data_IF_692855599610
#
_entry.id   IF_692855599610
#
_cell.length_a   1.000
_cell.length_b   1.000
_cell.length_c   1.000
_cell.angle_alpha   90.00
_cell.angle_beta   90.00
_cell.angle_gamma   90.00
#
_symmetry.space_group_name_H-M   'P 1'
#
loop_
_entity.id
_entity.type
_entity.pdbx_description
1 polymer ?
#
# COMPACT_ATOMS: atom_id res chain seq x y z
N UNK A 1 0.92 -1.24 25.28
CA UNK A 1 1.68 -0.01 25.27
C UNK A 1 1.45 0.88 24.70
N UNK A 2 1.75 2.13 25.19
CA UNK A 2 0.98 3.46 24.64
C UNK A 2 1.62 3.34 23.28
N UNK A 3 1.08 4.17 22.20
CA UNK A 3 1.87 4.46 20.47
C UNK A 3 1.32 5.50 20.06
N UNK A 4 1.60 5.97 18.76
CA UNK A 4 0.89 7.25 18.39
C UNK A 4 0.42 7.47 17.49
N UNK A 5 -0.23 8.05 16.76
CA UNK A 5 -0.91 8.23 15.36
C UNK A 5 0.40 8.45 14.26
N UNK A 6 1.65 9.36 14.49
CA UNK A 6 2.50 9.67 14.26
C UNK A 6 3.36 8.17 13.56
N UNK A 7 2.76 7.21 14.51
CA UNK A 7 4.08 5.87 14.28
C UNK A 7 2.92 5.05 13.28
N UNK A 8 1.59 5.70 13.38
CA UNK A 8 0.81 4.59 12.86
C UNK A 8 0.43 5.00 11.26
N UNK A 9 0.55 6.13 11.53
CA UNK A 9 0.85 6.76 9.59
C UNK A 9 1.98 6.76 9.62
N UNK A 10 3.23 6.88 10.16
CA UNK A 10 4.44 6.47 9.18
C UNK A 10 4.61 4.85 9.05
N UNK A 11 3.70 4.22 9.79
CA UNK A 11 3.35 2.38 9.10
C UNK A 11 2.86 2.34 7.77
N UNK A 12 1.96 3.01 7.52
CA UNK A 12 1.46 2.40 6.07
C UNK A 12 2.25 3.80 4.98
N UNK A 13 3.19 5.35 5.39
CA UNK A 13 3.74 6.16 4.51
C UNK A 13 5.01 4.67 3.87
N UNK A 14 5.45 4.24 5.07
CA UNK A 14 6.64 3.06 4.80
C UNK A 14 6.28 1.74 3.83
N UNK A 15 5.14 1.23 4.52
CA UNK A 15 4.71 -0.29 3.56
C UNK A 15 3.63 1.03 2.30
N UNK A 16 3.93 2.07 1.72
CA UNK A 16 3.39 2.12 0.18
C UNK A 16 4.32 2.35 -0.11
N UNK A 17 5.33 3.14 0.39
CA UNK A 17 7.31 3.00 -0.43
C UNK A 17 7.50 1.51 -0.65
N UNK A 18 7.49 0.69 0.25
CA UNK A 18 7.67 -0.51 -0.37
C UNK A 18 6.83 -1.80 -1.69
N UNK A 19 5.46 -1.17 -1.13
CA UNK A 19 4.92 -1.36 -2.61
C UNK A 19 5.06 -0.55 -3.88
N UNK A 20 5.76 1.15 -3.89
CA UNK A 20 5.99 1.13 -4.87
C UNK A 20 7.46 0.62 -5.58
N UNK A 21 8.25 0.20 -4.89
CA UNK A 21 9.30 -1.01 -5.09
C UNK A 21 9.13 -1.55 -5.86
N UNK A 22 7.85 -2.40 -5.19
CA UNK A 22 7.21 -3.86 -5.91
C UNK A 22 6.81 -3.01 -7.74
N UNK A 23 5.90 -1.77 -7.53
CA UNK A 23 5.68 -1.34 -9.07
C UNK A 23 7.04 -1.06 -9.82
N UNK A 24 8.02 -0.81 -9.16
CA UNK A 24 9.17 -0.34 -10.11
C UNK A 24 9.79 -1.65 -10.75
N UNK A 25 10.02 -2.92 -9.88
CA UNK A 25 10.31 -3.87 -10.34
C UNK A 25 9.14 -4.31 -11.70
N UNK A 26 8.33 -4.53 -11.36
CA UNK A 26 6.89 -5.25 -12.66
C UNK A 26 7.40 -3.97 -13.84
N UNK A 27 7.77 -2.61 -13.45
CA UNK A 27 7.85 -1.35 -14.54
C UNK A 27 9.41 -1.79 -15.22
N UNK A 28 10.17 -2.36 -14.77
CA UNK A 28 11.42 -2.97 -15.21
C UNK A 28 10.85 -4.02 -15.94
N UNK A 29 10.73 -5.38 -16.15
CA UNK A 29 10.40 -6.40 -15.71
C UNK A 29 9.78 -6.32 -17.02
N UNK A 30 8.40 -5.61 -17.39
CA UNK A 30 7.39 -4.61 -18.26
C UNK A 30 7.82 -4.32 -19.58
N UNK A 31 9.38 -3.50 -19.65
CA UNK A 31 9.29 -2.78 -20.12
C UNK A 31 10.66 -3.39 -21.31
N UNK A 32 9.83 -4.38 -21.86
CA UNK A 32 10.87 -5.01 -22.83
C UNK A 32 9.69 -5.37 -24.18
N UNK A 33 10.74 -4.83 -25.53
CA UNK A 33 10.08 -4.40 -26.71
C UNK A 33 9.44 -5.98 -27.59
N UNK A 34 8.08 -5.95 -27.23
CA UNK A 34 7.69 -7.45 -28.09
C UNK A 34 7.59 -7.42 -29.41
N UNK A 35 7.79 -5.84 -30.22
CA UNK A 35 7.38 -5.73 -31.79
C UNK A 35 8.74 -6.76 -32.63
N UNK A 36 7.99 -6.97 -33.73
CA UNK A 36 9.06 -7.72 -34.37
C UNK A 36 8.83 -9.43 -34.39
N UNK A 37 8.07 -9.66 -33.13
CA UNK A 37 7.88 -11.43 -32.81
C UNK A 37 7.03 -11.85 -33.56
N UNK A 38 6.36 -11.08 -34.64
CA UNK A 38 5.07 -11.21 -35.27
C UNK A 38 4.35 -12.28 -34.87
N UNK A 39 3.92 -13.77 -35.30
CA UNK A 39 3.11 -14.17 -34.98
C UNK A 39 3.59 -15.52 -33.46
N UNK A 40 5.12 -15.17 -33.04
CA UNK A 40 5.93 -15.80 -32.10
C UNK A 40 6.62 -16.51 -32.97
N UNK A 41 7.26 -16.60 -34.57
CA UNK A 41 8.52 -17.17 -35.13
C UNK A 41 9.32 -16.17 -35.36
N UNK A 42 8.92 -14.91 -35.36
CA UNK A 42 9.65 -14.21 -36.16
C UNK A 42 9.16 -13.61 -37.23
N UNK A 43 10.01 -12.89 -38.24
CA UNK A 43 9.80 -12.34 -39.58
C UNK A 43 10.87 -13.02 -41.01
N UNK A 44 9.89 -13.27 -41.89
CA UNK A 44 11.32 -13.55 -42.91
C UNK A 44 11.55 -12.32 -43.73
N UNK A 45 11.16 -11.06 -42.95
CA UNK A 45 11.71 -9.55 -43.45
C UNK A 45 12.67 -9.42 -42.57
N UNK A 46 13.66 -8.86 -42.77
CA UNK A 46 14.96 -8.53 -42.19
C UNK A 46 14.31 -7.11 -41.38
N UNK A 47 13.83 -6.84 -40.52
CA UNK A 47 13.21 -6.33 -39.91
C UNK A 47 14.16 -5.69 -38.43
N UNK A 48 14.41 -4.33 -38.37
CA UNK A 48 15.61 -4.20 -37.30
C UNK A 48 14.75 -3.75 -36.08
N UNK A 49 14.35 -5.02 -35.43
CA UNK A 49 14.09 -4.77 -34.38
C UNK A 49 14.41 -3.81 -33.03
N UNK A 50 15.66 -3.86 -33.25
CA UNK A 50 16.52 -2.43 -32.50
C UNK A 50 15.99 -1.74 -32.61
N UNK A 51 16.04 -0.94 -33.69
CA UNK A 51 15.58 0.12 -33.84
C UNK A 51 14.07 0.75 -33.58
N UNK A 52 13.35 -0.37 -33.92
CA UNK A 52 11.53 -0.17 -32.82
C UNK A 52 12.17 -0.16 -31.26
N UNK A 53 12.75 -0.83 -30.93
CA UNK A 53 12.97 -0.94 -29.32
C UNK A 53 13.73 0.44 -29.20
N UNK A 54 14.70 1.47 -29.50
CA UNK A 54 14.95 2.41 -29.25
C UNK A 54 14.21 3.46 -29.70
N UNK A 55 13.41 3.13 -31.05
CA UNK A 55 12.03 4.61 -30.89
C UNK A 55 11.22 4.36 -30.19
N UNK A 56 10.79 3.41 -29.59
CA UNK A 56 9.63 3.27 -28.54
C UNK A 56 9.97 3.49 -27.29
N UNK A 57 11.55 3.55 -26.56
CA UNK A 57 11.60 3.96 -25.23
C UNK A 57 12.07 2.70 -24.76
N UNK A 58 12.00 1.75 -25.25
CA UNK A 58 11.85 0.83 -23.79
C UNK A 58 13.65 0.36 -23.43
N UNK A 59 13.78 -0.66 -22.46
CA UNK A 59 15.09 -0.92 -22.02
C UNK A 59 15.75 -2.24 -22.95
N UNK A 60 15.16 -2.84 -23.10
CA UNK A 60 15.35 -3.84 -24.28
C UNK A 60 14.51 -4.73 -24.86
N UNK A 61 14.77 -5.16 -25.77
CA UNK A 61 13.70 -5.99 -26.29
C UNK A 61 13.57 -7.71 -25.97
N UNK A 62 12.42 -8.16 -26.33
CA UNK A 62 12.11 -9.48 -26.02
C UNK A 62 13.16 -10.50 -27.14
N UNK A 63 14.13 -11.14 -26.83
CA UNK A 63 15.41 -11.52 -27.91
C UNK A 63 14.25 -12.66 -28.21
N UNK A 64 14.10 -13.61 -27.45
CA UNK A 64 13.26 -15.15 -28.05
C UNK A 64 11.89 -14.19 -28.65
N UNK A 65 11.37 -14.75 -29.61
CA UNK A 65 10.05 -14.00 -30.15
C UNK A 65 9.09 -15.43 -29.54
N UNK A 66 9.27 -16.43 -29.05
CA UNK A 66 8.20 -17.57 -28.82
C UNK A 66 8.06 -16.71 -27.39
N UNK A 67 9.14 -16.54 -26.21
CA UNK A 67 8.95 -15.93 -25.28
C UNK A 67 8.03 -14.41 -25.03
N UNK A 68 8.02 -13.76 -26.38
CA UNK A 68 7.48 -12.24 -26.50
C UNK A 68 5.83 -13.16 -26.23
N UNK A 69 5.40 -13.67 -26.85
CA UNK A 69 4.07 -14.77 -27.21
C UNK A 69 3.85 -15.11 -25.65
N UNK A 70 4.84 -15.95 -24.98
CA UNK A 70 4.72 -16.48 -23.66
C UNK A 70 4.73 -15.72 -22.62
N UNK A 71 4.97 -13.99 -22.59
CA UNK A 71 5.10 -13.07 -21.92
C UNK A 71 3.68 -12.39 -21.60
N UNK A 72 2.64 -13.09 -22.64
CA UNK A 72 1.16 -12.14 -22.28
C UNK A 72 0.81 -12.71 -21.08
N UNK A 73 -0.01 -12.82 -20.45
CA UNK A 73 -0.40 -13.00 -19.17
C UNK A 73 0.37 -13.07 -18.07
N UNK A 74 1.96 -13.47 -18.25
CA UNK A 74 3.23 -13.66 -17.43
C UNK A 74 2.99 -12.00 -16.86
N UNK A 75 3.40 -10.64 -17.83
CA UNK A 75 3.64 -9.53 -17.41
C UNK A 75 2.11 -8.83 -16.63
N UNK A 76 1.03 -9.04 -17.36
CA UNK A 76 -0.34 -8.81 -17.00
C UNK A 76 -0.58 -9.30 -15.59
N UNK A 77 0.42 -10.46 -15.09
CA UNK A 77 0.02 -11.22 -13.63
C UNK A 77 0.96 -9.93 -12.79
N UNK A 78 2.74 -10.12 -12.93
CA UNK A 78 3.50 -9.12 -12.80
C UNK A 78 2.98 -7.70 -12.09
N UNK A 79 2.52 -7.55 -13.01
CA UNK A 79 1.65 -5.84 -12.88
C UNK A 79 0.62 -5.98 -11.43
N UNK A 80 -0.02 -7.23 -11.69
CA UNK A 80 -1.51 -7.51 -10.96
C UNK A 80 -0.62 -7.54 -9.55
N UNK A 81 0.31 -8.20 -9.45
CA UNK A 81 1.21 -8.09 -8.46
C UNK A 81 1.22 -6.73 -7.41
N UNK A 82 2.07 -5.87 -8.01
CA UNK A 82 2.32 -4.65 -7.63
C UNK A 82 1.30 -3.98 -7.36
N UNK A 83 0.17 -4.01 -8.17
CA UNK A 83 -1.77 -3.42 -7.75
C UNK A 83 -1.53 -4.16 -6.56
N UNK A 84 -1.61 -5.35 -6.54
CA UNK A 84 -2.65 -6.31 -5.19
C UNK A 84 -1.78 -5.51 -3.95
N UNK A 85 -1.08 -5.38 -3.97
CA UNK A 85 0.37 -4.86 -2.70
C UNK A 85 -0.61 -3.28 -2.41
N UNK A 86 -0.34 -2.29 -3.28
CA UNK A 86 -0.56 -0.75 -2.91
C UNK A 86 -2.09 -1.40 -2.34
N UNK A 87 -3.37 -1.88 -3.01
CA UNK A 87 -4.53 -2.27 -1.84
C UNK A 87 -4.73 -3.07 -1.44
N UNK A 88 -3.70 -3.97 -0.66
CA UNK A 88 -4.01 -4.31 0.27
C UNK A 88 -3.31 -3.51 1.65
N UNK A 89 -2.38 -2.69 1.16
CA UNK A 89 -1.82 -1.67 2.09
C UNK A 89 -3.08 -0.33 2.02
N UNK A 90 -3.90 0.19 1.56
CA UNK A 90 -5.17 0.74 1.44
C UNK A 90 -6.64 -0.09 1.92
N UNK A 91 -6.35 -1.32 1.92
CA UNK A 91 -7.76 -1.74 2.25
C UNK A 91 -7.34 -1.93 3.91
N UNK A 92 -6.00 -2.76 4.57
CA UNK A 92 -5.67 -2.29 5.70
C UNK A 92 -5.59 -1.08 6.36
N UNK A 93 -5.74 -0.03 6.00
CA UNK A 93 -6.03 1.61 6.26
C UNK A 93 -7.12 1.43 6.38
N UNK A 94 -8.31 1.37 5.58
CA UNK A 94 -9.14 1.80 5.28
C UNK A 94 -10.17 0.58 6.30
N UNK A 95 -9.57 -0.27 6.95
CA UNK A 95 -9.90 -1.13 8.26
C UNK A 95 -10.15 -0.39 8.94
N UNK A 96 -8.56 -0.13 9.36
CA UNK A 96 -8.08 0.57 10.88
C UNK A 96 -9.17 2.15 10.68
N UNK A 97 -9.19 2.82 9.35
CA UNK A 97 -10.10 4.17 9.62
C UNK A 97 -11.54 4.03 10.12
N UNK A 98 -11.98 2.84 9.46
CA UNK A 98 -13.66 2.64 9.83
C UNK A 98 -13.48 1.82 11.80
N UNK A 99 -12.77 1.22 12.27
CA UNK A 99 -12.75 1.10 13.75
C UNK A 99 -12.56 2.15 14.28
N UNK A 100 -11.58 2.62 14.30
CA UNK A 100 -11.08 3.89 14.75
C UNK A 100 -12.20 4.94 15.09
N UNK A 101 -12.66 5.39 13.82
CA UNK A 101 -14.07 6.24 13.55
C UNK A 101 -15.68 5.62 14.00
N UNK A 102 -15.48 4.51 14.86
CA UNK A 102 -16.57 3.89 15.73
C UNK A 102 -16.69 4.41 17.06
N UNK A 103 -18.06 4.57 17.21
CA UNK A 103 -18.67 5.13 18.68
C UNK A 103 -17.32 4.06 19.96
N UNK A 104 -17.34 3.03 19.47
CA UNK A 104 -16.57 2.20 20.76
C UNK A 104 -14.94 2.56 21.10
N UNK A 105 -14.90 3.34 19.83
CA UNK A 105 -13.07 3.87 20.03
C UNK A 105 -13.14 5.30 19.56
N UNK A 106 -13.58 5.99 18.75
CA UNK A 106 -13.49 7.36 18.56
C UNK A 106 -12.54 8.12 18.87
N UNK A 107 -11.36 7.02 17.81
CA UNK A 107 -9.77 7.75 17.77
C UNK A 107 -9.53 8.43 17.11
N UNK A 108 -10.53 8.54 16.08
CA UNK A 108 -10.19 9.40 14.84
C UNK A 108 -11.71 10.06 14.38
N UNK A 109 -12.07 11.15 13.73
CA UNK A 109 -13.75 11.71 13.39
C UNK A 109 -13.05 11.84 11.97
N UNK A 110 -14.18 11.72 11.37
CA UNK A 110 -14.25 12.18 9.65
C UNK A 110 -15.36 13.32 9.94
N UNK A 111 -14.89 14.18 8.49
CA UNK A 111 -16.00 15.31 8.97
C UNK A 111 -17.51 14.57 8.34
N UNK A 112 -18.10 15.99 8.45
CA UNK A 112 -20.07 15.28 7.95
C UNK A 112 -19.96 14.93 6.53
N UNK A 113 -18.98 15.43 5.76
CA UNK A 113 -19.67 15.37 4.03
C UNK A 113 -18.82 14.31 3.95
N UNK A 114 -18.04 13.56 4.42
CA UNK A 114 -17.30 12.33 3.99
C UNK A 114 -18.00 10.86 4.60
N UNK A 115 -19.26 11.60 5.18
CA UNK A 115 -19.55 10.30 6.09
C UNK A 115 -21.38 10.30 5.64
N UNK A 116 -22.18 9.56 5.48
CA UNK A 116 -23.36 8.87 5.49
C UNK A 116 -24.26 8.99 6.76
N UNK A 117 -25.31 9.57 6.62
CA UNK A 117 -26.21 10.03 8.39
C UNK A 117 -27.12 9.18 8.10
N UNK A 118 -27.90 8.34 9.26
CA UNK A 118 -29.21 7.96 9.10
C UNK A 118 -30.24 8.84 9.35
N UNK A 119 -31.35 8.92 8.80
CA UNK A 119 -32.73 9.68 8.81
C UNK A 119 -33.68 8.98 10.47
N UNK A 120 -32.96 8.04 10.75
CA UNK A 120 -33.81 7.59 12.02
C UNK A 120 -32.91 7.83 13.33
N UNK A 121 -31.26 7.86 12.91
CA UNK A 121 -30.35 8.06 13.69
C UNK A 121 -29.69 9.31 13.23
N UNK A 122 -30.11 10.41 14.16
CA UNK A 122 -28.85 11.92 13.18
C UNK A 122 -27.42 11.49 13.85
N UNK A 123 -27.13 10.71 15.04
CA UNK A 123 -25.76 10.82 15.40
C UNK A 123 -25.41 9.93 14.61
N UNK A 124 -25.87 8.94 14.38
CA UNK A 124 -24.82 7.95 12.97
C UNK A 124 -24.50 8.42 11.80
N UNK A 125 -23.28 8.15 11.84
CA UNK A 125 -22.26 8.54 10.61
C UNK A 125 -21.56 7.40 9.95
N UNK A 126 -21.86 7.03 8.97
CA UNK A 126 -21.26 5.21 8.55
C UNK A 126 -19.68 6.40 7.82
N UNK A 127 -18.87 5.95 7.58
CA UNK A 127 -17.68 5.72 6.84
C UNK A 127 -17.28 4.84 5.81
N UNK A 128 -18.53 5.24 4.81
CA UNK A 128 -18.85 4.49 3.41
C UNK A 128 -17.44 4.54 2.40
N UNK A 129 -17.06 6.08 2.71
CA UNK A 129 -16.04 6.37 1.86
C UNK A 129 -14.56 4.92 1.49
N UNK A 130 -14.78 4.70 3.27
CA UNK A 130 -13.74 3.75 3.85
C UNK A 130 -14.18 2.26 3.27
N UNK A 131 -15.16 2.23 3.53
CA UNK A 131 -15.93 0.68 3.42
C UNK A 131 -15.68 0.53 1.96
N UNK A 132 -16.06 0.89 0.64
CA UNK A 132 -16.09 1.05 -0.44
C UNK A 132 -14.69 0.83 -0.89
N UNK A 133 -14.06 1.80 -0.57
CA UNK A 133 -12.48 1.30 -0.62
C UNK A 133 -12.02 0.03 -0.28
N UNK A 134 -12.13 -0.44 0.78
CA UNK A 134 -11.73 -1.93 1.44
C UNK A 134 -12.32 -2.93 0.56
N UNK A 135 -13.58 -3.10 -0.10
CA UNK A 135 -14.10 -3.83 -1.05
C UNK A 135 -13.59 -3.61 -2.26
N UNK A 136 -13.30 -2.56 -2.72
CA UNK A 136 -12.33 -1.68 -4.50
C UNK A 136 -11.19 -2.46 -4.42
N UNK A 137 -10.24 -2.58 -2.83
CA UNK A 137 -8.90 -3.19 -2.67
C UNK A 137 -8.80 -3.85 -2.46
N UNK A 138 -10.03 -5.24 -2.00
CA UNK A 138 -9.43 -6.27 -2.27
C UNK A 138 -10.07 -7.29 -3.21
N UNK A 139 -11.22 -6.92 -4.08
CA UNK A 139 -11.45 -6.92 -5.47
C UNK A 139 -9.77 -7.06 -6.58
N UNK A 140 -9.38 -5.77 -6.15
CA UNK A 140 -8.28 -5.83 -6.92
C UNK A 140 -6.96 -6.85 -6.51
N UNK A 141 -7.13 -7.02 -5.60
CA UNK A 141 -5.90 -8.13 -4.57
C UNK A 141 -6.64 -9.30 -4.98
N UNK A 142 -7.71 -9.52 -5.63
CA UNK A 142 -8.06 -11.27 -6.39
C UNK A 142 -7.51 -10.80 -7.87
N UNK A 143 -6.75 -9.93 -8.55
CA UNK A 143 -6.55 -10.14 -9.60
C UNK A 143 -5.68 -10.92 -10.07
N UNK A 144 -4.06 -11.07 -9.58
CA UNK A 144 -3.25 -11.94 -9.43
C UNK A 144 -3.71 -13.01 -10.40
N UNK A 145 -4.86 -13.54 -9.09
CA UNK A 145 -5.30 -14.97 -9.32
C UNK A 145 -6.01 -15.29 -10.47
N UNK A 146 -6.81 -14.42 -10.61
CA UNK A 146 -7.84 -14.51 -11.92
C UNK A 146 -6.80 -14.82 -13.28
N UNK A 147 -6.13 -13.74 -13.80
CA UNK A 147 -4.93 -13.82 -14.79
C UNK A 147 -4.42 -15.02 -14.60
N UNK A 148 -3.75 -15.68 -12.83
CA UNK A 148 -3.46 -17.04 -12.92
C UNK A 148 -3.91 -18.06 -13.25
N UNK A 149 -5.49 -18.19 -13.63
CA UNK A 149 -6.30 -18.96 -13.80
C UNK A 149 -6.83 -19.28 -15.20
N UNK A 150 -6.65 -17.57 -15.48
CA UNK A 150 -7.04 -17.91 -17.37
C UNK A 150 -5.54 -18.38 -17.86
N UNK A 151 -4.72 -18.48 -17.57
CA UNK A 151 -3.32 -18.54 -18.06
C UNK A 151 -3.18 -20.31 -17.81
N UNK A 152 -2.99 -20.49 -16.38
CA UNK A 152 -3.05 -22.20 -16.13
C UNK A 152 -2.27 -23.03 -17.12
N UNK A 153 -3.46 -23.24 -18.30
CA UNK A 153 -3.69 -24.70 -18.63
C UNK A 153 -2.90 -24.06 -19.82
N UNK A 154 -2.75 -22.80 -20.52
CA UNK A 154 -2.25 -22.75 -21.79
C UNK A 154 -0.80 -23.77 -22.09
N UNK A 155 -0.45 -24.07 -23.36
CA UNK A 155 0.68 -24.11 -23.92
C UNK A 155 1.55 -23.16 -24.43
N UNK A 156 2.96 -23.47 -24.36
CA UNK A 156 3.34 -21.69 -25.06
C UNK A 156 2.86 -21.63 -26.52
N UNK A 157 3.00 -19.97 -26.46
CA UNK A 157 2.15 -19.33 -27.93
C UNK A 157 0.83 -18.14 -27.34
N UNK A 158 0.68 -18.11 -28.56
CA UNK A 158 -0.76 -17.41 -27.99
C UNK A 158 -2.00 -18.09 -28.14
N UNK A 159 -2.85 -17.79 -27.34
CA UNK A 159 -4.58 -18.35 -27.26
C UNK A 159 -5.19 -17.25 -27.10
N UNK A 160 -6.12 -17.47 -27.82
CA UNK A 160 -7.68 -16.47 -27.71
C UNK A 160 -8.21 -16.09 -25.76
N UNK A 161 -7.78 -16.97 -25.22
CA UNK A 161 -7.75 -16.78 -23.67
C UNK A 161 -7.74 -15.71 -23.33
N UNK A 162 -6.11 -15.13 -23.56
CA UNK A 162 -5.37 -14.03 -23.00
C UNK A 162 -6.26 -13.20 -23.57
N UNK A 163 -7.30 -12.81 -24.52
CA UNK A 163 -8.60 -11.70 -24.47
C UNK A 163 -9.08 -11.43 -23.21
N UNK A 164 -9.23 -12.60 -22.70
CA UNK A 164 -9.96 -11.84 -21.11
C UNK A 164 -9.55 -11.13 -20.11
N UNK A 165 -7.87 -11.59 -20.07
CA UNK A 165 -7.26 -10.78 -19.35
C UNK A 165 -7.87 -9.04 -19.42
N UNK A 166 -7.92 -8.66 -20.65
CA UNK A 166 -8.21 -7.25 -20.83
C UNK A 166 -9.12 -6.99 -20.06
N UNK A 167 -10.47 -7.94 -19.72
CA UNK A 167 -11.54 -6.93 -19.31
C UNK A 167 -11.13 -7.02 -17.85
N UNK A 168 -10.28 -7.58 -17.03
CA UNK A 168 -10.15 -7.82 -15.82
C UNK A 168 -8.86 -6.87 -15.17
N UNK A 169 -7.62 -6.49 -16.08
CA UNK A 169 -6.59 -5.78 -16.20
C UNK A 169 -6.77 -4.32 -16.20
N UNK A 170 -7.31 -3.92 -17.73
CA UNK A 170 -7.38 -2.66 -18.22
C UNK A 170 -8.56 -1.97 -16.53
N UNK A 171 -9.76 -2.11 -15.99
CA UNK A 171 -10.45 -1.52 -15.47
C UNK A 171 -9.65 -1.10 -13.93
N UNK A 172 -8.94 -1.97 -13.68
CA UNK A 172 -7.93 -1.99 -12.10
C UNK A 172 -6.90 -1.04 -12.26
N UNK A 173 -6.69 -0.59 -13.24
CA UNK A 173 -5.76 0.73 -13.37
C UNK A 173 -6.57 2.16 -12.21
N UNK A 174 -7.50 2.31 -13.26
CA UNK A 174 -8.50 3.04 -13.05
C UNK A 174 -8.78 3.14 -11.84
N UNK A 175 -9.74 2.07 -11.21
CA UNK A 175 -10.21 1.92 -9.73
C UNK A 175 -9.24 1.87 -8.71
N UNK A 176 -7.89 1.23 -8.62
CA UNK A 176 -6.90 2.08 -8.31
C UNK A 176 -6.60 3.20 -8.09
N UNK A 177 -6.25 3.88 -8.85
CA UNK A 177 -6.27 5.53 -8.74
C UNK A 177 -7.11 5.64 -8.00
N UNK A 178 -8.59 5.81 -8.62
CA UNK A 178 -9.81 6.72 -7.92
C UNK A 178 -9.54 6.22 -6.32
N UNK A 179 -9.33 4.93 -5.74
CA UNK A 179 -8.93 4.84 -4.15
C UNK A 179 -8.53 5.63 -3.88
N UNK A 180 -6.77 5.45 -4.59
CA UNK A 180 -6.25 6.53 -4.38
C UNK A 180 -5.73 7.94 -3.44
N UNK A 181 -6.62 8.39 -5.14
CA UNK A 181 -7.09 9.85 -5.02
C UNK A 181 -8.35 9.98 -3.44
N UNK A 182 -9.27 9.23 -3.70
CA UNK A 182 -10.06 9.63 -2.56
C UNK A 182 -9.46 8.80 -1.06
N UNK A 183 -8.76 8.41 -0.54
CA UNK A 183 -7.72 7.63 0.49
C UNK A 183 -6.90 9.54 0.75
N UNK A 184 -6.73 9.84 -0.62
CA UNK A 184 -5.46 10.79 -0.15
C UNK A 184 -5.98 11.90 0.50
N UNK A 185 -6.94 12.45 -0.25
CA UNK A 185 -8.67 13.24 -0.24
C UNK A 185 -8.43 12.65 1.27
N UNK A 186 -9.39 12.01 2.25
CA UNK A 186 -9.64 11.47 3.04
C UNK A 186 -8.93 12.20 4.25
N UNK A 187 -7.71 11.65 3.86
CA UNK A 187 -6.80 11.31 5.29
C UNK A 187 -6.23 12.73 5.69
N UNK A 188 -6.11 13.92 4.51
CA UNK A 188 -5.71 15.50 4.93
C UNK A 188 -6.90 15.84 5.87
N UNK A 189 -7.96 15.17 6.08
CA UNK A 189 -9.05 15.43 6.38
C UNK A 189 -9.88 14.70 8.25
N UNK A 190 -8.91 13.81 8.48
CA UNK A 190 -8.66 12.92 9.75
C UNK A 190 -8.72 14.01 10.47
N UNK A 191 -9.59 13.68 11.48
CA UNK A 191 -9.26 14.72 13.20
C UNK A 191 -8.51 13.45 13.96
N UNK A 192 -8.00 13.72 14.97
CA UNK A 192 -7.43 12.93 15.69
C UNK A 192 -8.62 13.15 17.22
N UNK A 193 -8.61 12.35 17.85
CA UNK A 193 -8.96 12.72 18.83
C UNK A 193 -7.84 12.53 19.94
N UNK A 194 -7.56 14.10 20.94
CA UNK A 194 -6.00 14.49 21.79
C UNK A 194 -6.74 13.96 23.02
N UNK A 195 -7.85 13.73 23.08
CA UNK A 195 -8.69 13.05 24.43
C UNK A 195 -8.44 11.95 24.85
N UNK A 196 -7.73 10.95 24.21
CA UNK A 196 -8.11 9.28 24.49
C UNK A 196 -7.91 8.80 25.62
N UNK A 197 -6.51 9.16 26.41
CA UNK A 197 -5.83 8.74 27.35
C UNK A 197 -6.97 9.59 28.58
N UNK A 198 -7.74 10.33 28.05
CA UNK A 198 -8.59 11.21 29.36
C UNK A 198 -9.99 9.48 30.03
N UNK A 199 -9.76 8.44 29.40
CA UNK A 199 -10.92 7.85 29.83
C UNK A 199 -9.85 6.79 30.93
N UNK A 200 -10.47 6.64 31.93
CA UNK A 200 -9.35 5.73 33.07
C UNK A 200 -9.57 4.29 32.40
N UNK A 201 -10.27 3.63 31.21
CA UNK A 201 -9.99 2.32 30.77
C UNK A 201 -8.92 1.97 30.46
N UNK A 202 -8.08 3.19 29.69
CA UNK A 202 -6.66 3.03 29.27
C UNK A 202 -5.82 3.37 29.86
N UNK A 203 -5.85 3.33 31.31
CA UNK A 203 -4.54 3.76 32.35
C UNK A 203 -4.00 2.27 32.63
N UNK A 204 -4.35 0.90 32.41
CA UNK A 204 -3.49 0.12 32.01
C UNK A 204 -2.78 -0.37 31.16
N UNK A 205 -2.59 0.74 29.75
CA UNK A 205 -1.88 0.73 28.47
C UNK A 205 -0.50 1.12 29.33
N UNK A 206 -0.56 1.66 30.56
CA UNK A 206 1.13 2.47 31.19
C UNK A 206 1.47 1.34 32.22
N UNK A 207 1.30 0.29 32.33
CA UNK A 207 1.65 -0.83 33.17
C UNK A 207 2.81 -0.93 32.87
N UNK A 208 3.47 -1.44 31.68
CA UNK A 208 4.87 -1.43 31.09
C UNK A 208 5.83 -0.47 31.53
N UNK A 209 5.06 0.58 31.20
CA UNK A 209 6.28 1.90 31.36
C UNK A 209 6.62 2.14 32.63
N UNK A 210 5.66 1.50 33.84
CA UNK A 210 5.51 1.69 35.17
C UNK A 210 6.21 0.47 35.76
N UNK A 211 6.70 -0.78 35.03
CA UNK A 211 7.26 -1.24 35.07
C UNK A 211 9.19 -0.97 34.69
N UNK A 212 8.91 -0.63 33.65
CA UNK A 212 9.96 -0.74 32.74
C UNK A 212 10.92 1.14 33.98
N UNK A 213 10.24 1.84 34.21
CA UNK A 213 10.67 3.03 35.20
C UNK A 213 11.37 2.44 36.51
N UNK A 214 10.68 1.63 37.23
CA UNK A 214 11.71 0.73 38.54
C UNK A 214 12.35 -0.06 37.66
N UNK A 215 12.45 -0.60 36.76
CA UNK A 215 14.13 -1.43 36.67
C UNK A 215 14.90 -0.04 36.52
N UNK A 216 14.55 0.94 35.50
CA UNK A 216 15.60 2.20 35.27
C UNK A 216 16.08 2.66 36.58
N UNK A 217 15.39 2.56 37.65
CA UNK A 217 15.56 2.31 39.67
C UNK A 217 16.67 1.78 39.26
N UNK A 218 16.76 0.51 39.24
CA UNK A 218 17.90 -0.58 40.21
C UNK A 218 17.04 -1.76 40.37
N UNK A 219 15.38 -1.84 40.24
CA UNK A 219 14.86 -2.88 40.62
C UNK A 219 14.79 -3.74 39.84
N UNK A 220 14.40 -5.61 40.50
CA UNK A 220 15.14 -6.23 39.10
C UNK A 220 13.61 -6.18 38.25
N UNK A 221 13.85 -7.20 37.13
CA UNK A 221 12.20 -6.61 36.67
C UNK A 221 11.01 -7.99 37.38
N UNK A 222 11.76 -9.03 37.27
CA UNK A 222 10.58 -9.80 37.88
C UNK A 222 10.17 -9.22 39.63
N UNK A 223 10.69 -8.29 40.13
CA UNK A 223 10.27 -8.05 41.49
C UNK A 223 9.47 -6.25 40.98
N UNK A 224 9.45 -5.52 39.65
CA UNK A 224 9.04 -4.33 39.35
C UNK A 224 7.72 -4.93 38.57
N UNK A 225 7.58 -5.97 38.44
CA UNK A 225 6.23 -6.79 37.36
C UNK A 225 5.42 -6.96 38.29
N UNK A 226 6.00 -7.99 39.74
CA UNK A 226 4.81 -8.22 40.80
C UNK A 226 4.27 -7.26 41.06
N UNK A 227 4.97 -6.27 41.44
CA UNK A 227 4.80 -5.27 42.32
C UNK A 227 3.27 -4.37 41.99
N UNK A 228 3.81 -4.01 40.45
CA UNK A 228 3.18 -3.93 39.25
C UNK A 228 1.74 -4.41 39.45
N UNK A 229 1.91 -5.85 38.78
CA UNK A 229 0.84 -6.54 39.42
C UNK A 229 -0.15 -6.39 40.41
N UNK A 230 0.21 -6.49 41.34
CA UNK A 230 -0.48 -6.36 43.26
C UNK A 230 -0.76 -5.06 43.20
N UNK A 231 -0.50 -4.32 42.23
CA UNK A 231 -1.10 -2.22 42.34
C UNK A 231 -2.13 -2.65 41.60
N UNK A 232 -2.68 -2.97 40.35
CA UNK A 232 -3.40 -3.43 39.87
C UNK A 232 -4.20 -4.09 40.11
N UNK A 233 -4.17 -5.14 40.55
CA UNK A 233 -5.56 -6.54 41.37
C UNK A 233 -6.03 -5.87 42.59
N UNK A 234 -5.33 -4.36 43.29
CA UNK A 234 -5.79 -4.24 44.33
C UNK A 234 -6.64 -3.10 44.28
N UNK A 235 -6.51 -2.24 43.06
CA UNK A 235 -7.17 -1.36 42.00
C UNK A 235 -6.81 -0.26 42.65
N UNK A 236 -5.15 0.04 43.09
CA UNK A 236 -4.39 1.12 43.50
C UNK A 236 -3.24 1.64 42.30
N UNK A 237 -3.53 0.92 41.22
CA UNK A 237 -2.81 1.66 40.06
C UNK A 237 -3.54 3.25 39.32
N UNK A 238 -2.32 3.81 39.32
CA UNK A 238 -2.30 5.09 39.29
C UNK A 238 -0.72 5.78 38.38
N UNK A 239 -1.18 5.03 36.87
CA UNK A 239 0.05 5.28 35.88
C UNK A 239 0.43 6.82 35.49
N UNK A 240 1.77 7.28 35.59
CA UNK A 240 1.80 8.29 34.96
C UNK A 240 1.83 7.71 33.27
N UNK A 241 0.74 8.98 32.96
CA UNK A 241 0.55 8.92 31.43
C UNK A 241 2.21 9.41 30.36
N UNK A 242 3.47 9.57 30.86
CA UNK A 242 3.93 10.17 30.36
C UNK A 242 5.15 8.83 29.62
N UNK A 243 5.24 9.09 28.71
CA UNK A 243 6.04 8.56 27.47
C UNK A 243 7.36 8.85 26.89
N UNK A 244 8.55 8.33 27.06
CA UNK A 244 9.68 8.89 26.41
C UNK A 244 10.05 7.56 26.19
N UNK A 245 9.95 7.41 24.24
CA UNK A 245 10.81 6.19 23.77
C UNK A 245 11.64 7.06 22.96
N UNK A 246 12.97 6.74 22.98
CA UNK A 246 14.18 7.63 21.80
C UNK A 246 14.24 6.37 20.79
N UNK A 247 13.86 5.21 20.52
CA UNK A 247 14.19 4.35 19.82
C UNK A 247 13.91 4.52 18.22
N UNK A 248 14.91 4.55 17.08
CA UNK A 248 14.51 4.85 15.87
C UNK A 248 13.27 4.14 15.24
N UNK A 249 12.10 4.95 14.60
CA UNK A 249 11.16 4.04 14.93
C UNK A 249 10.00 3.91 15.75
N UNK A 250 10.14 4.51 16.87
CA UNK A 250 9.18 4.72 17.98
C UNK A 250 8.55 5.85 17.65
N UNK A 251 7.41 5.68 18.71
CA UNK A 251 6.55 7.22 19.12
C UNK A 251 7.22 8.31 19.26
N UNK A 252 8.40 8.73 20.08
CA UNK A 252 9.42 9.76 19.83
C UNK A 252 10.33 9.99 18.77
N UNK A 253 10.67 8.79 17.61
CA UNK A 253 11.85 9.12 16.93
C UNK A 253 11.32 8.41 15.40
N UNK A 254 10.21 9.12 14.86
CA UNK A 254 9.19 8.65 13.72
C UNK A 254 9.95 8.22 12.67
N UNK A 255 11.54 8.77 12.31
CA UNK A 255 12.03 8.33 11.18
C UNK A 255 11.47 8.97 9.56
N UNK A 256 10.27 9.67 9.94
CA UNK A 256 9.57 9.84 9.11
C UNK A 256 10.48 10.41 7.67
N UNK A 257 11.76 11.06 7.49
CA UNK A 257 12.57 11.83 6.94
C UNK A 257 13.29 10.47 6.05
N UNK A 258 13.73 9.27 6.90
CA UNK A 258 14.21 8.42 6.19
C UNK A 258 13.07 7.71 5.21
N UNK A 259 11.67 7.13 5.60
CA UNK A 259 10.84 7.03 4.83
C UNK A 259 10.71 7.81 3.53
N UNK A 260 10.78 9.14 3.66
CA UNK A 260 10.21 10.12 2.77
C UNK A 260 11.67 10.16 1.59
N UNK A 261 12.83 9.98 2.38
CA UNK A 261 13.89 9.37 1.59
C UNK A 261 13.84 8.44 0.94
N UNK A 262 13.55 7.28 1.43
CA UNK A 262 13.16 5.62 0.47
C UNK A 262 12.11 5.76 0.05
N UNK A 263 11.04 6.77 -0.31
CA UNK A 263 9.74 6.95 -1.40
C UNK A 263 10.42 7.57 -2.85
N UNK A 264 11.73 8.27 -2.23
CA UNK A 264 11.85 9.44 -3.33
C UNK A 264 12.83 8.53 -3.99
N UNK A 265 13.49 7.96 -3.30
CA UNK A 265 14.70 7.03 -4.34
C UNK A 265 14.23 5.71 -5.55
N UNK A 266 13.17 5.45 -4.68
CA UNK A 266 12.10 4.39 -5.35
C UNK A 266 11.93 5.45 -7.09
N UNK A 267 10.84 6.58 -6.34
CA UNK A 267 10.30 7.07 -7.51
C UNK A 267 11.43 7.37 -8.50
N UNK A 268 12.62 7.76 -8.07
CA UNK A 268 13.77 8.38 -9.06
C UNK A 268 14.46 6.94 -9.68
N UNK A 269 14.08 6.28 -9.23
CA UNK A 269 14.33 4.75 -10.06
C UNK A 269 13.62 4.90 -11.23
N UNK A 270 12.64 5.34 -11.52
CA UNK A 270 11.43 5.15 -12.62
C UNK A 270 12.41 5.83 -13.55
N UNK A 271 12.60 5.05 -14.69
CA UNK A 271 13.06 5.77 -16.18
C UNK A 271 12.05 6.59 -16.76
N UNK A 272 11.36 6.88 -16.27
CA UNK A 272 10.32 7.61 -17.31
C UNK A 272 10.40 8.50 -18.40
N UNK A 273 11.56 9.46 -18.32
CA UNK A 273 12.16 10.03 -19.20
C UNK A 273 12.57 9.42 -20.75
N UNK A 274 12.68 8.50 -20.50
CA UNK A 274 13.40 7.40 -21.51
C UNK A 274 11.61 7.30 -22.53
N UNK A 275 11.04 6.92 -22.60
CA UNK A 275 9.62 6.53 -22.57
C UNK A 275 8.91 8.06 -22.83
N UNK A 276 8.82 8.92 -22.23
CA UNK A 276 8.61 10.36 -22.77
C UNK A 276 8.81 10.99 -23.70
N UNK A 277 10.32 10.97 -23.62
CA UNK A 277 11.08 11.45 -25.02
C UNK A 277 10.93 10.64 -26.45
N UNK A 278 10.91 9.56 -25.97
CA UNK A 278 10.32 8.26 -27.09
C UNK A 278 9.13 8.72 -27.90
N UNK A 279 8.03 9.11 -27.04
CA UNK A 279 6.64 9.35 -27.71
C UNK A 279 6.59 10.81 -27.79
N UNK A 280 7.29 11.72 -27.77
CA UNK A 280 7.66 13.09 -28.07
C UNK A 280 7.73 13.42 -29.33
N UNK A 281 9.49 12.88 -29.22
CA UNK A 281 9.80 12.46 -30.81
C UNK A 281 9.16 11.66 -32.08
N UNK A 282 8.34 10.89 -31.50
CA UNK A 282 7.50 10.01 -32.21
C UNK A 282 5.98 10.46 -32.49
N UNK A 283 5.42 11.60 -32.07
CA UNK A 283 4.03 12.45 -31.96
C UNK A 283 4.75 13.68 -32.67
N UNK A 284 5.80 14.24 -31.94
CA UNK A 284 5.76 15.87 -32.11
C UNK A 284 6.70 15.39 -33.56
N UNK A 285 7.53 14.60 -34.08
CA UNK A 285 7.92 14.95 -35.42
C UNK A 285 9.56 15.84 -35.41
N UNK A 286 10.39 15.86 -34.05
CA UNK A 286 11.32 16.33 -34.00
C UNK A 286 12.41 15.30 -33.84
#
# INVERSE_FOLDING_TARGET
>A
MPSSFGLWFGAYAESLADDLLLMQAAYKICNRNPLGSAAGYGSSFPLNRQMTTELLGFDSMDYNVVYAQMGRGKMERTVAFALAGIAATLSKLAYDACLFNSQNFGFIKLPDRFTTGSSIMPHKKNPDVFELTRAKCNKIQSLPQQITLIVNNLPSGYFRDLQIIKEVFLPSFGELKDCLRMVTFMMREVQVNEHILDDDKYALLFSVEEVNRRVSKGVPFRDAYKAVGLSIEAGQFTPDKTVQHTHEGSAGNLCNDRITALMHNIINGFSFERANDAERKLTEGK
#
